data_IF_946540397400
#
_entry.id   IF_946540397400
#
_cell.length_a   1.000
_cell.length_b   1.000
_cell.length_c   1.000
_cell.angle_alpha   90.00
_cell.angle_beta   90.00
_cell.angle_gamma   90.00
#
_symmetry.space_group_name_H-M   'P 1'
#
loop_
_entity.id
_entity.type
_entity.pdbx_description
1 polymer ?
#
# COMPACT_ATOMS: atom_id res chain seq x y z
N UNK A 1 2.33 -4.06 -26.52
CA UNK A 1 2.97 -3.19 -25.30
C UNK A 1 2.82 -4.24 -23.85
N UNK A 2 4.69 -4.26 -23.22
CA UNK A 2 4.55 -4.74 -22.17
C UNK A 2 3.87 -4.38 -21.27
N UNK A 3 3.18 -5.32 -20.26
CA UNK A 3 2.36 -4.99 -19.31
C UNK A 3 2.81 -4.48 -17.77
N UNK A 4 3.33 -3.56 -17.40
CA UNK A 4 4.01 -3.19 -16.38
C UNK A 4 3.24 -2.60 -14.98
N UNK A 5 3.93 -3.40 -14.19
CA UNK A 5 2.99 -2.68 -12.92
C UNK A 5 3.83 -1.63 -12.02
N UNK A 6 3.12 -0.96 -11.76
CA UNK A 6 3.79 -0.44 -10.42
C UNK A 6 2.91 -0.16 -9.25
N UNK A 7 3.57 -0.26 -7.93
CA UNK A 7 2.79 -0.20 -6.68
C UNK A 7 3.80 0.25 -5.42
N UNK A 8 3.69 0.72 -4.49
CA UNK A 8 4.67 1.00 -3.51
C UNK A 8 4.00 1.23 -2.16
N UNK A 9 4.75 1.80 -1.07
CA UNK A 9 4.01 2.53 0.37
C UNK A 9 5.28 3.33 0.69
N UNK A 10 4.83 4.13 1.02
CA UNK A 10 5.35 5.08 1.78
C UNK A 10 6.27 4.28 3.13
N UNK A 11 7.70 4.59 3.66
CA UNK A 11 8.00 3.96 5.02
C UNK A 11 8.22 4.78 6.06
N UNK A 12 6.62 5.19 6.41
CA UNK A 12 6.36 5.99 7.36
C UNK A 12 6.02 5.00 8.54
N UNK A 13 6.61 4.06 8.75
CA UNK A 13 5.92 2.71 9.87
C UNK A 13 6.55 1.47 9.17
N UNK A 14 6.26 0.49 10.38
CA UNK A 14 5.90 -0.99 9.59
C UNK A 14 4.52 -1.04 9.10
N UNK A 15 4.31 -1.75 8.14
CA UNK A 15 3.27 -2.20 8.12
C UNK A 15 2.11 -3.11 8.87
N UNK A 16 1.12 -3.34 8.84
CA UNK A 16 0.06 -3.96 9.14
C UNK A 16 -0.68 -4.65 8.72
N UNK A 17 -1.83 -5.42 9.41
CA UNK A 17 -2.53 -6.52 8.38
C UNK A 17 -3.48 -5.34 7.99
N UNK A 18 -3.73 -4.41 7.64
CA UNK A 18 -4.51 -3.66 6.91
C UNK A 18 -4.02 -3.65 5.32
N UNK A 19 -2.44 -3.45 5.49
CA UNK A 19 -1.92 -3.32 4.38
C UNK A 19 -1.67 -4.23 3.43
N UNK A 20 -1.49 -5.68 4.81
CA UNK A 20 -2.23 -7.04 4.04
C UNK A 20 -3.26 -7.24 3.34
N UNK A 21 -3.97 -7.30 4.14
CA UNK A 21 -5.37 -7.38 3.24
C UNK A 21 -5.64 -6.36 2.15
N UNK A 22 -5.35 -5.07 2.62
CA UNK A 22 -6.04 -4.32 1.27
C UNK A 22 -4.85 -4.16 0.14
N UNK A 23 -3.74 -4.40 0.18
CA UNK A 23 -2.65 -4.81 -0.94
C UNK A 23 -1.28 -5.77 -1.24
N UNK A 24 -1.16 -5.94 0.06
CA UNK A 24 0.24 -7.00 -0.34
C UNK A 24 -0.18 -8.05 -0.74
N UNK A 25 -1.13 -8.63 -0.18
CA UNK A 25 -1.88 -10.41 -0.88
C UNK A 25 -2.47 -10.14 -2.58
N UNK A 26 -2.61 -9.20 -2.80
CA UNK A 26 -3.00 -8.90 -3.97
C UNK A 26 -2.17 -8.60 -5.39
N UNK A 27 -0.50 -7.99 -4.07
CA UNK A 27 0.31 -7.76 -5.21
C UNK A 27 1.27 -9.28 -4.95
N UNK A 28 1.08 -10.12 -4.64
CA UNK A 28 1.80 -11.62 -4.38
C UNK A 28 0.60 -12.72 -5.62
N UNK A 29 -0.45 -11.86 -5.29
CA UNK A 29 -1.22 -13.10 -6.74
C UNK A 29 -1.03 -12.59 -8.01
N UNK A 30 -0.87 -11.35 -8.33
CA UNK A 30 -0.63 -10.49 -9.30
C UNK A 30 1.24 -10.97 -9.42
N UNK A 31 2.20 -11.27 -8.75
CA UNK A 31 3.63 -11.96 -9.33
C UNK A 31 3.48 -12.86 -9.90
N UNK A 32 2.30 -13.89 -9.09
CA UNK A 32 2.30 -15.39 -9.58
C UNK A 32 1.31 -15.70 -10.49
N UNK A 33 0.43 -14.32 -10.83
CA UNK A 33 -0.49 -14.64 -12.00
C UNK A 33 0.14 -15.41 -13.32
N UNK A 34 1.26 -14.44 -13.49
CA UNK A 34 2.14 -14.77 -15.32
C UNK A 34 1.77 -13.32 -15.75
N UNK A 35 0.65 -13.08 -15.82
CA UNK A 35 0.12 -11.93 -16.89
C UNK A 35 0.65 -10.68 -17.07
N UNK A 36 1.63 -10.34 -15.79
CA UNK A 36 2.27 -9.25 -16.22
C UNK A 36 4.31 -9.41 -16.59
N UNK A 37 4.82 -9.01 -17.51
CA UNK A 37 6.07 -8.31 -18.06
C UNK A 37 6.76 -8.48 -17.07
N UNK A 38 6.81 -7.06 -15.83
CA UNK A 38 7.41 -6.66 -14.84
C UNK A 38 6.51 -6.27 -13.82
N UNK A 39 7.12 -5.92 -13.08
CA UNK A 39 6.74 -5.59 -11.42
C UNK A 39 7.78 -4.77 -10.60
N UNK A 40 7.11 -3.71 -10.29
CA UNK A 40 7.78 -3.28 -9.75
C UNK A 40 7.13 -2.42 -8.42
N UNK A 41 7.59 -2.64 -7.18
CA UNK A 41 7.34 -2.68 -6.10
C UNK A 41 8.13 -1.27 -5.27
N UNK A 42 7.88 -0.08 -5.34
CA UNK A 42 8.67 1.18 -4.80
C UNK A 42 8.72 1.54 -3.11
N UNK A 43 9.92 1.84 -2.45
CA UNK A 43 9.66 2.12 -1.09
C UNK A 43 9.68 3.57 -1.24
N UNK A 44 8.65 4.66 -0.89
CA UNK A 44 8.35 5.79 -1.51
C UNK A 44 8.84 6.40 -0.49
N UNK A 45 10.16 7.49 -0.13
CA UNK A 45 10.64 8.03 0.67
C UNK A 45 10.63 9.13 0.57
N UNK A 46 11.22 9.49 -0.55
CA UNK A 46 11.36 10.88 -0.92
C UNK A 46 9.50 11.35 -0.42
N UNK A 47 8.43 10.45 -1.50
CA UNK A 47 6.94 11.11 -1.00
C UNK A 47 6.82 10.87 0.42
N UNK A 48 7.41 9.99 1.45
CA UNK A 48 7.23 10.02 2.97
C UNK A 48 7.54 11.37 3.51
N UNK A 49 8.74 11.90 2.79
CA UNK A 49 9.19 13.24 3.14
C UNK A 49 8.21 14.37 2.81
N UNK A 50 6.99 14.42 2.36
CA UNK A 50 6.14 15.44 1.79
C UNK A 50 5.63 15.97 3.22
N UNK A 51 5.26 15.08 4.08
CA UNK A 51 4.95 15.43 5.16
C UNK A 51 5.34 14.68 6.70
N UNK A 52 6.72 14.17 6.56
CA UNK A 52 7.74 13.66 7.54
C UNK A 52 8.98 14.32 7.35
N UNK A 53 8.81 15.75 6.68
CA UNK A 53 10.28 16.49 6.34
C UNK A 53 11.34 16.51 7.70
N UNK A 54 10.71 17.02 8.84
CA UNK A 54 11.06 17.40 10.27
C UNK A 54 11.45 15.83 11.13
N UNK A 55 11.64 15.00 10.03
CA UNK A 55 11.74 13.66 11.01
C UNK A 55 12.68 12.35 10.10
N UNK A 56 13.86 12.66 9.34
CA UNK A 56 14.37 11.75 8.30
C UNK A 56 14.47 10.82 9.00
N UNK A 57 15.04 10.69 10.34
CA UNK A 57 15.63 9.08 10.55
C UNK A 57 14.14 8.19 10.57
N UNK A 58 13.41 8.73 11.08
CA UNK A 58 11.59 7.86 11.22
C UNK A 58 11.91 7.20 9.84
N UNK A 59 11.82 7.97 8.49
CA UNK A 59 11.80 7.52 6.88
C UNK A 59 12.77 6.66 6.63
N UNK A 60 14.59 6.72 7.05
CA UNK A 60 14.99 6.06 7.08
C UNK A 60 15.48 4.83 7.89
N UNK A 61 14.58 4.82 9.35
CA UNK A 61 14.62 3.04 9.94
C UNK A 61 13.67 2.35 8.92
N UNK A 62 12.59 3.15 8.84
CA UNK A 62 11.36 2.08 8.04
C UNK A 62 11.37 1.80 6.71
N UNK A 63 12.57 2.06 5.96
CA UNK A 63 13.50 1.60 4.74
C UNK A 63 13.34 -0.05 5.06
N UNK A 64 14.23 -0.18 5.80
CA UNK A 64 14.16 -2.10 6.16
C UNK A 64 13.17 -2.53 6.57
N UNK A 65 12.09 -1.90 7.13
CA UNK A 65 11.41 -2.41 7.89
C UNK A 65 10.23 -2.94 6.69
N UNK A 66 9.99 -2.47 5.98
CA UNK A 66 8.92 -2.12 4.62
C UNK A 66 9.05 -3.26 3.94
N UNK A 67 10.81 -3.04 3.32
CA UNK A 67 10.99 -4.09 2.69
C UNK A 67 11.12 -5.97 3.46
N UNK A 68 11.56 -6.00 4.71
CA UNK A 68 11.04 -7.32 5.51
C UNK A 68 9.49 -7.75 5.38
N UNK A 69 8.89 -6.68 5.38
CA UNK A 69 7.66 -7.18 5.71
C UNK A 69 6.81 -7.37 4.00
N UNK A 70 7.76 -6.47 3.12
CA UNK A 70 6.72 -7.46 1.71
C UNK A 70 7.70 -8.67 1.40
N UNK A 71 9.09 -8.95 1.92
CA UNK A 71 9.78 -10.30 1.40
C UNK A 71 8.73 -11.34 2.45
N UNK A 72 8.47 -11.01 3.54
CA UNK A 72 7.67 -11.67 4.73
C UNK A 72 6.01 -12.03 4.24
N UNK A 73 5.38 -11.28 3.59
CA UNK A 73 4.20 -11.49 2.43
C UNK A 73 4.17 -12.12 0.98
N UNK A 74 5.58 -12.36 0.98
CA UNK A 74 6.15 -13.37 0.04
C UNK A 74 6.15 -12.97 -1.35
N UNK A 75 6.46 -11.54 -1.61
CA UNK A 75 7.29 -10.89 -2.80
C UNK A 75 8.59 -11.58 -2.65
N UNK A 76 8.37 -11.86 -3.95
CA UNK A 76 10.08 -12.59 -4.78
C UNK A 76 10.31 -11.85 -5.49
N UNK A 77 12.12 -11.55 -4.46
CA UNK A 77 12.65 -10.54 -5.76
C UNK A 77 13.16 -11.02 -7.29
N UNK A 78 13.00 -12.59 -7.05
CA UNK A 78 13.26 -12.74 -8.47
C UNK A 78 12.15 -12.62 -9.68
N UNK A 79 10.91 -12.14 -9.12
CA UNK A 79 9.90 -11.66 -9.74
C UNK A 79 9.56 -10.38 -10.15
N UNK A 80 10.04 -9.74 -8.95
CA UNK A 80 9.71 -8.63 -8.43
C UNK A 80 10.60 -7.57 -8.44
N UNK A 81 10.71 -6.41 -8.96
CA UNK A 81 11.46 -5.58 -8.49
C UNK A 81 11.13 -4.18 -7.74
N UNK A 82 11.97 -4.54 -6.10
CA UNK A 82 12.24 -3.99 -5.29
C UNK A 82 12.98 -2.67 -5.27
N UNK A 83 13.04 -1.48 -5.19
CA UNK A 83 13.52 -0.06 -5.12
C UNK A 83 13.24 1.20 -4.20
N UNK A 84 13.96 1.94 -3.96
CA UNK A 84 14.05 2.74 -3.44
C UNK A 84 13.93 4.28 -4.40
N UNK A 85 12.73 4.79 -3.84
CA UNK A 85 12.25 6.33 -4.82
C UNK A 85 13.53 6.77 -4.91
N UNK A 86 14.01 7.37 -3.61
CA UNK A 86 14.87 8.75 -3.67
C UNK A 86 16.66 8.43 -4.47
N UNK A 87 16.65 7.07 -4.62
CA UNK A 87 17.90 6.66 -5.63
C UNK A 87 17.87 6.75 -7.26
N UNK A 88 16.56 7.20 -7.66
CA UNK A 88 15.95 7.51 -8.95
C UNK A 88 16.03 9.10 -9.17
N UNK A 89 16.91 9.75 -9.46
CA UNK A 89 17.12 10.99 -9.53
C UNK A 89 16.09 11.20 -11.05
N UNK A 90 15.95 10.45 -12.10
CA UNK A 90 14.87 10.95 -13.01
C UNK A 90 13.60 10.84 -12.55
N UNK A 91 12.72 10.55 -11.60
CA UNK A 91 11.98 10.84 -11.09
C UNK A 91 11.75 12.36 -11.02
N UNK A 92 13.03 13.55 -10.30
CA UNK A 92 12.67 14.84 -9.53
C UNK A 92 12.91 15.28 -11.21
N UNK A 93 13.94 15.11 -12.28
CA UNK A 93 13.66 15.64 -13.38
C UNK A 93 12.31 15.80 -14.01
N UNK A 94 11.62 14.32 -14.45
CA UNK A 94 10.30 14.29 -14.45
C UNK A 94 9.17 15.09 -14.23
N UNK A 95 9.08 15.11 -13.25
CA UNK A 95 8.50 16.02 -12.03
C UNK A 95 8.61 17.44 -12.64
N UNK A 96 10.03 17.61 -12.28
CA UNK A 96 10.25 19.23 -12.46
C UNK A 96 9.46 19.48 -14.00
N UNK A 97 9.28 18.59 -15.45
CA UNK A 97 9.04 18.88 -16.28
C UNK A 97 7.60 18.50 -16.72
N UNK A 98 7.34 17.69 -15.60
CA UNK A 98 5.31 17.30 -15.62
C UNK A 98 5.09 18.98 -14.93
N UNK A 99 5.95 19.63 -13.97
CA UNK A 99 4.84 20.83 -13.51
C UNK A 99 4.77 21.90 -14.06
N UNK A 100 4.94 21.96 -15.53
CA UNK A 100 4.94 22.95 -16.62
C UNK A 100 3.42 22.29 -17.57
N UNK A 101 3.49 20.76 -16.86
CA UNK A 101 1.69 20.87 -17.85
C UNK A 101 0.61 20.77 -17.13
N UNK A 102 0.97 21.50 -15.44
CA UNK A 102 -0.37 21.21 -14.85
C UNK A 102 -0.57 22.46 -14.20
N UNK A 103 -1.59 23.47 -14.08
CA UNK A 103 -1.95 24.15 -13.40
C UNK A 103 -2.40 24.07 -11.92
N UNK A 104 -1.78 25.05 -11.40
CA UNK A 104 -2.24 25.14 -9.64
C UNK A 104 -3.74 24.98 -9.36
N UNK A 105 -4.20 25.71 -10.03
CA UNK A 105 -5.81 25.46 -9.83
C UNK A 105 -6.21 23.72 -10.23
N UNK A 106 -5.56 23.16 -11.17
CA UNK A 106 -5.64 21.75 -11.17
C UNK A 106 -5.33 21.14 -9.90
N UNK A 107 -4.24 20.74 -9.67
CA UNK A 107 -3.69 20.55 -8.42
C UNK A 107 -4.81 20.74 -6.80
N UNK A 108 -5.12 22.21 -6.49
CA UNK A 108 -5.99 22.24 -5.65
C UNK A 108 -7.58 21.97 -5.81
N UNK A 109 -8.17 21.66 -7.13
CA UNK A 109 -9.13 21.19 -6.91
C UNK A 109 -9.36 19.27 -7.14
N UNK A 110 -7.53 18.99 -7.08
CA UNK A 110 -8.04 17.21 -6.61
C UNK A 110 -8.34 16.62 -4.89
N UNK A 111 -9.42 16.01 -5.18
CA UNK A 111 -9.99 15.75 -4.19
C UNK A 111 -9.60 14.99 -2.91
N UNK A 112 -8.60 13.67 -3.29
CA UNK A 112 -7.37 13.17 -2.24
C UNK A 112 -6.76 14.04 -2.19
N UNK A 113 -6.23 15.32 -2.53
CA UNK A 113 -5.50 16.21 -1.73
C UNK A 113 -5.84 17.43 -0.74
N UNK A 114 -7.45 17.37 -0.87
CA UNK A 114 -8.33 18.37 -0.39
C UNK A 114 -8.40 17.65 0.77
N UNK A 115 -8.79 16.48 0.96
CA UNK A 115 -9.13 15.40 1.80
C UNK A 115 -7.76 15.31 2.84
N UNK A 116 -6.36 15.11 2.42
CA UNK A 116 -5.49 14.94 3.02
C UNK A 116 -4.83 16.13 3.89
N UNK A 117 -4.64 17.00 2.90
CA UNK A 117 -4.71 18.35 3.89
C UNK A 117 -5.62 18.85 5.07
N UNK A 118 -6.92 18.26 4.40
CA UNK A 118 -7.90 18.78 6.07
C UNK A 118 -7.50 17.33 7.24
N UNK A 119 -6.97 16.59 6.79
CA UNK A 119 -6.78 15.35 8.15
C UNK A 119 -5.56 15.84 8.60
N UNK A 120 -4.94 16.32 8.02
CA UNK A 120 -3.26 16.61 8.44
C UNK A 120 -3.28 18.21 9.04
N UNK A 121 -4.26 19.16 9.09
CA UNK A 121 -4.20 20.31 9.71
C UNK A 121 -3.46 21.19 8.79
N UNK A 122 -2.94 21.31 7.86
CA UNK A 122 -2.38 21.97 7.12
C UNK A 122 -2.45 23.41 6.82
N UNK A 123 -3.95 23.50 7.07
CA UNK A 123 -4.81 24.70 6.63
C UNK A 123 -4.79 26.05 6.21
N UNK A 124 -3.23 27.07 6.83
CA UNK A 124 -2.50 27.63 6.00
C UNK A 124 -1.25 27.99 5.47
N UNK A 125 -0.83 26.77 5.95
CA UNK A 125 0.65 26.69 5.23
C UNK A 125 0.64 24.99 4.82
N UNK A 126 0.41 25.19 3.11
CA UNK A 126 0.51 23.55 2.96
C UNK A 126 2.14 24.02 2.19
N UNK A 127 2.98 22.64 2.58
CA UNK A 127 4.07 22.52 2.46
C UNK A 127 3.83 22.51 0.20
N UNK A 128 4.85 23.14 -0.22
CA UNK A 128 4.68 22.71 -1.73
C UNK A 128 5.01 21.68 -2.31
N UNK A 129 5.51 20.44 -1.87
CA UNK A 129 6.11 19.32 -2.04
C UNK A 129 4.65 18.61 -1.63
N UNK A 130 4.22 18.50 -0.34
CA UNK A 130 2.88 18.42 -0.24
C UNK A 130 1.76 18.75 -1.45
N UNK A 131 1.41 19.50 -2.02
CA UNK A 131 0.67 20.37 -2.53
C UNK A 131 0.92 20.16 -4.35
N UNK A 132 2.21 19.21 -4.54
CA UNK A 132 3.22 18.97 -5.77
C UNK A 132 2.84 17.62 -5.99
N UNK A 133 3.07 16.33 -5.15
CA UNK A 133 3.00 15.14 -4.59
C UNK A 133 2.06 14.56 -5.91
N UNK A 134 1.01 14.96 -6.55
CA UNK A 134 0.00 13.98 -7.60
C UNK A 134 0.92 14.35 -8.93
N UNK A 135 1.93 15.14 -8.84
CA UNK A 135 2.88 15.77 -10.03
C UNK A 135 3.56 14.52 -10.05
N UNK A 136 5.23 14.38 -8.47
CA UNK A 136 5.36 13.40 -8.51
C UNK A 136 5.50 12.26 -8.61
N UNK A 137 3.80 11.83 -8.34
CA UNK A 137 3.74 10.44 -8.48
C UNK A 137 2.98 10.10 -9.91
N UNK A 138 3.12 10.83 -10.56
CA UNK A 138 2.87 10.70 -12.21
C UNK A 138 4.29 10.27 -12.72
N UNK A 139 5.33 11.03 -12.22
CA UNK A 139 6.57 10.94 -12.68
C UNK A 139 7.31 9.16 -12.25
N UNK A 140 6.67 9.40 -11.18
CA UNK A 140 7.33 7.87 -10.44
C UNK A 140 6.37 6.52 -11.70
N UNK A 141 5.11 6.92 -12.11
CA UNK A 141 4.43 5.92 -12.96
C UNK A 141 4.84 5.58 -14.27
N UNK A 142 4.95 7.10 -14.74
CA UNK A 142 5.33 7.26 -16.07
C UNK A 142 6.87 7.26 -16.75
N UNK A 143 7.98 6.75 -15.45
CA UNK A 143 9.13 6.83 -15.80
C UNK A 143 9.59 4.76 -16.09
N UNK A 144 8.77 4.71 -15.13
CA UNK A 144 8.86 2.83 -15.42
C UNK A 144 7.79 2.97 -16.47
N UNK A 145 7.08 3.61 -17.37
CA UNK A 145 6.49 2.73 -18.28
C UNK A 145 5.36 2.00 -17.73
N UNK A 146 4.79 2.21 -16.37
CA UNK A 146 3.75 1.37 -15.93
C UNK A 146 2.35 1.17 -16.61
N UNK A 147 2.01 0.19 -16.93
CA UNK A 147 0.36 0.78 -17.83
C UNK A 147 -0.84 -0.43 -16.71
N UNK A 148 -0.34 -0.38 -15.20
CA UNK A 148 -1.00 -0.63 -14.58
C UNK A 148 -0.78 -0.62 -13.15
N UNK A 149 -1.19 0.56 -12.57
CA UNK A 149 -1.63 0.12 -11.11
C UNK A 149 -2.17 0.01 -10.07
N UNK A 150 -1.88 -1.07 -9.46
CA UNK A 150 -3.01 -1.67 -8.57
C UNK A 150 -3.13 -0.74 -7.16
N UNK A 151 -4.30 -0.45 -6.95
CA UNK A 151 -4.83 0.63 -6.14
C UNK A 151 -5.85 0.67 -5.57
N UNK A 152 -6.20 1.36 -4.45
CA UNK A 152 -7.58 1.57 -3.71
C UNK A 152 -8.73 2.80 -4.78
N UNK A 153 -9.43 2.90 -4.66
CA UNK A 153 -10.40 4.00 -4.94
C UNK A 153 -9.90 5.01 -5.03
N UNK A 154 -9.57 5.65 -3.18
CA UNK A 154 -8.66 6.97 -3.03
C UNK A 154 -7.77 7.18 -4.32
N UNK A 155 -6.95 6.48 -4.56
CA UNK A 155 -6.47 6.81 -5.45
C UNK A 155 -6.75 6.66 -7.07
N UNK A 156 -7.94 6.97 -7.26
CA UNK A 156 -8.19 7.33 -8.62
C UNK A 156 -7.80 8.19 -9.12
N UNK A 157 -8.17 9.68 -8.35
CA UNK A 157 -7.82 10.71 -8.56
C UNK A 157 -6.83 10.94 -9.17
N UNK A 158 -5.93 10.53 -8.44
CA UNK A 158 -4.20 10.25 -9.11
C UNK A 158 -4.21 9.67 -9.92
N UNK A 159 -4.79 8.62 -10.52
CA UNK A 159 -4.43 8.06 -11.97
C UNK A 159 -4.96 8.69 -12.93
N UNK A 160 -6.27 9.71 -12.35
CA UNK A 160 -6.71 10.51 -13.78
C UNK A 160 -5.56 11.77 -14.22
N UNK A 161 -4.95 12.21 -12.71
CA UNK A 161 -3.80 13.30 -12.96
C UNK A 161 -2.98 12.78 -13.62
N UNK A 162 -2.68 11.70 -13.29
CA UNK A 162 -1.10 10.88 -14.30
C UNK A 162 -1.97 10.78 -15.58
N UNK A 163 -2.89 10.17 -15.97
CA UNK A 163 -3.28 9.96 -17.76
C UNK A 163 -3.57 11.68 -18.12
N UNK A 164 -4.25 12.69 -17.14
CA UNK A 164 -4.19 13.90 -18.11
C UNK A 164 -2.87 14.70 -18.19
N UNK A 165 -1.72 14.16 -17.43
CA UNK A 165 -0.12 14.62 -17.53
C UNK A 165 0.39 13.79 -18.89
N UNK A 166 0.50 12.22 -19.37
CA UNK A 166 0.19 11.82 -20.22
C UNK A 166 -0.25 12.78 -21.59
N UNK A 167 -1.60 12.76 -21.43
CA UNK A 167 -2.38 12.67 -22.60
C UNK A 167 -1.76 13.90 -23.11
N UNK A 168 -1.15 14.78 -22.56
CA UNK A 168 -1.36 16.45 -22.58
C UNK A 168 0.41 16.68 -23.45
N UNK A 169 1.10 16.04 -22.37
CA UNK A 169 2.22 15.59 -22.68
C UNK A 169 2.42 15.05 -24.77
N UNK A 170 1.69 13.94 -24.57
CA UNK A 170 2.15 13.30 -26.10
C UNK A 170 1.15 14.41 -26.71
N UNK A 171 0.31 14.95 -26.97
CA UNK A 171 -0.10 15.87 -27.68
C UNK A 171 0.63 17.22 -27.91
N UNK A 172 2.09 17.08 -27.43
CA UNK A 172 2.43 18.71 -27.46
C UNK A 172 4.06 17.76 -27.84
N UNK A 173 4.09 16.75 -27.38
CA UNK A 173 5.64 16.54 -27.94
C UNK A 173 5.92 15.15 -28.58
N UNK A 174 4.45 14.63 -29.23
CA UNK A 174 4.82 13.36 -29.56
C UNK A 174 4.35 12.09 -28.57
N UNK A 175 3.89 10.74 -29.21
CA UNK A 175 3.79 9.70 -28.25
C UNK A 175 5.21 8.92 -27.75
N UNK A 176 5.26 9.17 -26.23
CA UNK A 176 5.94 9.01 -25.53
C UNK A 176 6.42 8.13 -24.10
N UNK A 177 5.06 8.88 -23.60
CA UNK A 177 4.78 7.89 -22.17
C UNK A 177 3.50 7.29 -22.72
N UNK A 178 3.36 6.24 -21.72
CA UNK A 178 2.54 5.32 -21.62
C UNK A 178 0.73 5.62 -20.82
N UNK A 179 -0.07 6.08 -20.94
CA UNK A 179 -1.51 6.48 -19.91
C UNK A 179 -1.11 4.62 -19.27
N UNK A 180 -1.42 4.91 -17.87
CA UNK A 180 -1.69 4.19 -16.95
C UNK A 180 -3.23 3.81 -16.65
N UNK A 181 -3.71 2.29 -16.39
CA UNK A 181 -4.66 1.88 -16.22
C UNK A 181 -4.44 1.52 -14.51
N UNK A 182 -5.84 1.84 -13.24
CA UNK A 182 -5.75 1.42 -12.26
C UNK A 182 -6.43 0.25 -12.30
N UNK A 183 -6.30 -0.52 -11.05
CA UNK A 183 -6.18 -1.94 -11.07
C UNK A 183 -6.80 -1.81 -9.59
N UNK A 184 -7.84 -2.06 -9.24
CA UNK A 184 -9.02 -1.72 -8.50
C UNK A 184 -9.11 -3.40 -7.82
N UNK A 185 -8.69 -3.99 -6.49
CA UNK A 185 -8.70 -4.84 -6.01
C UNK A 185 -10.29 -5.86 -6.37
N UNK A 186 -10.29 -7.07 -6.21
CA UNK A 186 -11.66 -7.75 -6.58
C UNK A 186 -12.77 -7.64 -5.64
N UNK A 187 -12.44 -8.21 -4.29
CA UNK A 187 -12.94 -7.99 -2.98
C UNK A 187 -12.78 -6.47 -2.25
N UNK A 188 -14.21 -6.14 -2.69
CA UNK A 188 -14.43 -4.35 -1.93
C UNK A 188 -14.39 -4.73 -0.58
N UNK A 189 -15.19 -5.93 0.07
CA UNK A 189 -15.48 -6.29 1.64
C UNK A 189 -14.64 -5.82 2.14
N UNK A 190 -13.63 -6.27 2.32
CA UNK A 190 -12.00 -6.26 3.23
C UNK A 190 -11.34 -5.11 3.24
N UNK A 191 -11.36 -4.65 2.14
CA UNK A 191 -10.02 -3.57 2.27
C UNK A 191 -10.05 -2.59 3.17
N UNK A 192 -10.89 -2.48 4.13
CA UNK A 192 -10.49 -1.34 4.94
C UNK A 192 -11.12 -1.91 6.41
N UNK A 193 -10.04 -2.66 6.93
CA UNK A 193 -10.09 -3.03 8.50
C UNK A 193 -10.11 -1.97 9.44
N UNK A 194 -11.38 -1.84 10.17
CA UNK A 194 -10.91 -0.83 11.11
C UNK A 194 -9.89 -1.54 12.11
N UNK A 195 -9.49 -0.24 12.85
CA UNK A 195 -8.39 -0.12 13.85
C UNK A 195 -9.13 -1.35 14.99
N UNK A 196 -8.31 -1.70 16.23
CA UNK A 196 -8.54 -3.16 17.17
C UNK A 196 -9.65 -1.98 17.97
N UNK A 197 -10.00 -0.37 18.43
CA UNK A 197 -10.54 0.05 18.62
C UNK A 197 -11.99 0.50 18.35
N UNK A 198 -12.05 -0.24 16.91
CA UNK A 198 -13.55 0.06 16.28
C UNK A 198 -13.87 0.91 16.07
N UNK A 199 -13.39 2.49 16.36
CA UNK A 199 -13.73 3.93 15.79
C UNK A 199 -13.57 4.77 14.58
N UNK A 200 -12.05 4.16 14.29
CA UNK A 200 -11.49 4.63 13.01
C UNK A 200 -10.90 3.64 12.23
N UNK A 201 -10.86 3.92 11.01
CA UNK A 201 -9.48 3.33 9.84
C UNK A 201 -8.24 2.61 11.13
N UNK A 202 -7.86 1.50 10.44
CA UNK A 202 -6.09 1.15 10.99
C UNK A 202 -5.38 2.19 10.96
N UNK A 203 -4.73 2.80 12.05
CA UNK A 203 -3.90 3.61 11.58
C UNK A 203 -2.67 4.06 12.76
N UNK A 204 -1.56 3.71 12.47
CA UNK A 204 -0.44 3.96 12.89
C UNK A 204 0.14 4.75 14.32
N UNK A 205 -0.60 6.03 14.15
CA UNK A 205 -0.60 7.15 14.51
C UNK A 205 -1.77 7.22 15.80
N UNK A 206 -2.67 6.14 15.73
CA UNK A 206 -3.96 6.11 16.54
C UNK A 206 -3.38 4.83 17.56
N UNK A 207 -2.22 4.50 17.16
CA UNK A 207 -2.31 3.12 17.70
C UNK A 207 -2.97 1.60 17.60
N UNK A 208 -4.02 1.45 16.84
CA UNK A 208 -4.60 0.62 16.76
C UNK A 208 -4.77 -0.44 15.40
N UNK A 209 -3.51 -0.96 15.64
CA UNK A 209 -2.95 -1.34 14.74
C UNK A 209 -2.33 -3.12 15.32
N UNK A 210 -2.87 -3.96 14.52
CA UNK A 210 -1.70 -5.08 14.49
C UNK A 210 -0.61 -5.16 13.30
N UNK A 211 -0.05 -5.10 13.95
CA UNK A 211 1.69 -4.80 12.95
C UNK A 211 1.99 -6.39 11.93
N UNK A 212 2.82 -7.00 11.02
CA UNK A 212 3.02 -7.57 10.53
C UNK A 212 4.24 -8.19 11.62
N UNK A 213 4.76 -7.67 11.81
CA UNK A 213 6.27 -7.76 13.17
C UNK A 213 5.69 -8.02 14.53
N UNK A 214 4.43 -8.60 14.65
CA UNK A 214 4.01 -8.72 16.17
C UNK A 214 4.20 -10.05 16.26
N UNK A 215 4.48 -10.10 17.66
CA UNK A 215 4.30 -11.57 18.07
C UNK A 215 3.35 -12.04 18.23
N UNK A 216 3.51 -13.21 18.79
CA UNK A 216 1.60 -14.34 19.25
C UNK A 216 1.08 -13.66 20.49
N UNK A 217 1.93 -13.36 21.33
CA UNK A 217 1.44 -12.67 22.64
C UNK A 217 0.86 -11.14 22.36
N UNK A 218 1.45 -10.71 21.61
CA UNK A 218 1.24 -9.26 21.55
C UNK A 218 -0.13 -9.14 20.31
N UNK A 219 0.01 -9.93 19.70
CA UNK A 219 -1.15 -10.27 18.91
C UNK A 219 -2.28 -11.08 19.68
N UNK A 220 -2.28 -11.87 20.63
CA UNK A 220 -3.13 -12.50 21.27
C UNK A 220 -4.16 -11.26 22.15
N UNK A 221 -3.50 -10.04 22.81
CA UNK A 221 -3.47 -9.09 23.62
C UNK A 221 -3.95 -8.26 22.92
N UNK A 222 -3.73 -7.76 21.69
CA UNK A 222 -4.56 -6.64 20.89
C UNK A 222 -5.77 -7.34 20.15
N UNK A 223 -5.93 -8.62 19.68
CA UNK A 223 -7.21 -9.31 19.48
C UNK A 223 -8.29 -9.41 20.71
N UNK A 224 -7.56 -9.59 21.80
CA UNK A 224 -8.58 -9.88 23.38
C UNK A 224 -9.10 -8.47 23.90
N UNK A 225 -8.45 -7.28 23.46
CA UNK A 225 -8.66 -6.45 23.58
C UNK A 225 -9.31 -5.46 22.65
N UNK A 226 -9.99 -6.23 21.28
CA UNK A 226 -10.48 -5.01 20.64
C UNK A 226 -11.93 -5.17 20.56
N UNK A 227 -12.17 -4.05 20.02
CA UNK A 227 -14.03 -3.92 20.30
C UNK A 227 -14.41 -4.48 20.00
N UNK A 228 -16.02 -4.76 20.27
CA UNK A 228 -16.73 -5.45 20.43
C UNK A 228 -18.56 -4.51 20.40
N UNK A 229 -19.33 -5.03 20.44
CA UNK A 229 -21.06 -4.56 20.45
C UNK A 229 -20.94 -3.91 22.06
N UNK A 230 -21.02 -2.59 22.36
CA UNK A 230 -21.11 -2.34 23.99
C UNK A 230 -22.93 -2.76 24.53
N UNK A 231 -23.31 -2.49 23.45
CA UNK A 231 -24.62 -3.48 24.75
C UNK A 231 -24.76 -4.83 25.00
N UNK A 232 -24.06 -5.34 24.52
CA UNK A 232 -23.54 -7.28 24.48
C UNK A 232 -23.28 -7.45 26.09
N UNK A 233 -23.44 -6.95 26.99
CA UNK A 233 -23.35 -6.90 28.28
C UNK A 233 -22.95 -8.62 29.17
N UNK A 234 -24.45 -9.37 28.59
CA UNK A 234 -24.59 -10.46 29.42
C UNK A 234 -24.06 -11.58 27.86
N UNK A 235 -23.89 -12.63 28.28
CA UNK A 235 -23.61 -13.61 27.02
C UNK A 235 -25.08 -14.23 26.21
N UNK A 236 -25.95 -13.73 27.14
CA UNK A 236 -27.08 -14.00 27.17
C UNK A 236 -28.07 -13.38 25.63
N UNK A 237 -27.81 -11.82 25.82
CA UNK A 237 -27.95 -10.72 25.52
C UNK A 237 -27.38 -11.26 23.47
N UNK A 238 -28.51 -10.38 23.01
CA UNK A 238 -28.46 -10.38 21.33
C UNK A 238 -27.09 -9.59 21.15
N UNK A 239 -26.88 -10.03 20.17
CA UNK A 239 -25.25 -8.97 19.76
C UNK A 239 -25.45 -8.62 18.51
N UNK A 240 -24.77 -7.22 17.79
CA UNK A 240 -24.48 -6.90 16.66
C UNK A 240 -23.41 -7.37 16.10
N UNK A 241 -23.63 -7.52 14.81
CA UNK A 241 -22.09 -7.51 13.93
C UNK A 241 -21.67 -6.55 13.33
N UNK A 242 -22.64 -5.68 13.10
CA UNK A 242 -22.08 -3.85 12.47
C UNK A 242 -21.50 -3.52 13.30
N UNK A 243 -20.37 -2.78 12.77
CA UNK A 243 -19.52 -2.41 13.53
C UNK A 243 -18.46 -2.70 14.57
N UNK A 244 -18.69 -4.48 14.82
CA UNK A 244 -17.80 -5.05 15.23
C UNK A 244 -16.64 -5.42 14.94
N UNK A 245 -15.40 -5.23 14.83
CA UNK A 245 -14.18 -5.29 14.82
C UNK A 245 -13.73 -6.68 14.41
N UNK A 246 -14.15 -7.56 15.45
CA UNK A 246 -13.99 -9.21 15.47
C UNK A 246 -14.35 -9.86 14.38
N UNK A 247 -15.71 -9.78 14.04
CA UNK A 247 -16.59 -10.30 12.83
C UNK A 247 -16.27 -9.36 11.74
N UNK A 248 -15.58 -8.68 11.42
CA UNK A 248 -14.71 -7.77 10.20
C UNK A 248 -13.26 -8.01 9.92
N UNK A 249 -12.98 -8.56 11.00
CA UNK A 249 -11.82 -9.53 11.06
C UNK A 249 -11.47 -10.73 10.49
N UNK A 250 -12.93 -11.60 11.08
CA UNK A 250 -13.28 -12.89 10.73
C UNK A 250 -13.76 -13.07 8.95
N UNK A 251 -14.53 -11.70 8.33
CA UNK A 251 -14.41 -11.99 7.36
C UNK A 251 -13.62 -11.68 6.53
N UNK A 252 -11.86 -11.12 6.87
CA UNK A 252 -11.24 -11.41 6.20
C UNK A 252 -10.47 -11.99 6.17
N UNK A 253 -10.06 -12.89 7.56
CA UNK A 253 -9.38 -13.85 7.57
C UNK A 253 -10.11 -15.19 7.62
N UNK A 254 -11.33 -15.54 7.95
CA UNK A 254 -11.19 -16.57 8.52
C UNK A 254 -11.99 -17.59 7.31
N UNK A 255 -11.67 -18.92 7.11
CA UNK A 255 -11.41 -19.83 6.27
C UNK A 255 -12.66 -21.29 6.88
N UNK A 256 -12.95 -21.84 5.90
CA UNK A 256 -14.21 -23.33 6.32
C UNK A 256 -12.77 -24.08 7.31
N UNK A 257 -11.62 -24.08 7.18
CA UNK A 257 -10.57 -25.02 7.65
C UNK A 257 -10.70 -24.76 9.36
N UNK A 258 -10.64 -23.46 9.27
CA UNK A 258 -10.81 -23.20 10.51
C UNK A 258 -11.54 -22.75 11.19
N UNK A 259 -12.63 -23.61 11.02
CA UNK A 259 -13.93 -24.14 12.03
C UNK A 259 -13.39 -25.70 12.45
N UNK A 260 -13.37 -26.06 11.17
CA UNK A 260 -12.99 -27.84 11.28
C UNK A 260 -12.08 -27.63 12.88
N UNK A 261 -10.89 -26.59 12.63
CA UNK A 261 -9.89 -26.98 13.37
C UNK A 261 -10.12 -26.50 15.37
N UNK A 262 -10.54 -24.95 15.21
CA UNK A 262 -10.72 -24.32 16.24
C UNK A 262 -11.89 -24.25 16.96
N UNK A 263 -13.35 -23.89 16.25
CA UNK A 263 -14.63 -23.88 16.48
C UNK A 263 -15.61 -25.56 15.67
N UNK A 264 -15.24 -26.53 16.00
CA UNK A 264 -16.14 -27.51 15.34
C UNK A 264 -18.18 -27.41 15.65
N UNK A 265 -18.08 -26.88 16.24
CA UNK A 265 -19.15 -26.89 16.06
C UNK A 265 -20.48 -25.87 15.55
N UNK A 266 -19.89 -25.17 14.50
CA UNK A 266 -20.52 -23.94 13.84
C UNK A 266 -19.81 -24.81 12.24
N UNK A 267 -21.00 -24.94 11.45
CA UNK A 267 -20.86 -25.12 10.15
C UNK A 267 -19.38 -23.53 9.35
N UNK A 268 -19.87 -22.73 9.58
CA UNK A 268 -19.73 -21.72 8.85
C UNK A 268 -19.48 -19.76 9.68
N UNK A 269 -19.08 -19.12 9.10
CA UNK A 269 -19.23 -17.78 9.91
C UNK A 269 -20.28 -17.25 9.77
N UNK A 270 -20.84 -17.27 9.12
CA UNK A 270 -22.76 -17.26 9.45
C UNK A 270 -23.65 -17.95 10.22
N UNK A 271 -22.97 -18.83 10.64
CA UNK A 271 -23.99 -19.66 11.46
C UNK A 271 -23.47 -19.15 12.79
N UNK A 272 -21.66 -18.91 12.85
CA UNK A 272 -21.51 -18.36 14.05
C UNK A 272 -22.18 -16.94 14.23
N UNK A 273 -22.29 -15.81 13.35
CA UNK A 273 -22.66 -14.63 13.03
C UNK A 273 -24.34 -14.34 13.87
N UNK A 274 -25.16 -15.80 13.16
CA UNK A 274 -26.19 -15.74 13.46
C UNK A 274 -26.65 -16.27 14.98
N UNK A 275 -25.79 -16.86 15.41
CA UNK A 275 -25.59 -17.24 17.17
C UNK A 275 -25.53 -15.96 17.97
N UNK A 276 -24.45 -15.57 17.62
CA UNK A 276 -24.02 -13.92 18.03
C UNK A 276 -25.46 -13.14 18.25
N UNK A 277 -25.78 -12.73 17.21
CA UNK A 277 -27.49 -11.91 16.97
C UNK A 277 -28.35 -12.57 17.95
N UNK A 278 -28.32 -14.00 17.98
CA UNK A 278 -29.61 -14.53 18.48
C UNK A 278 -29.04 -14.46 20.02
N UNK A 279 -27.86 -14.01 20.52
CA UNK A 279 -28.23 -14.34 21.96
C UNK A 279 -27.79 -15.19 22.48
N UNK A 280 -26.28 -16.19 23.53
CA UNK A 280 -26.38 -17.28 24.15
C UNK A 280 -24.66 -17.18 24.01
N UNK A 281 -23.94 -16.59 22.50
CA UNK A 281 -22.44 -16.33 22.56
C UNK A 281 -21.81 -15.65 22.98
N UNK A 282 -20.78 -15.67 24.10
CA UNK A 282 -20.00 -14.47 24.60
C UNK A 282 -18.81 -13.85 23.39
N UNK A 283 -18.60 -12.67 23.80
CA UNK A 283 -17.48 -11.87 22.78
C UNK A 283 -15.91 -12.61 23.32
N UNK A 284 -15.50 -13.39 24.28
CA UNK A 284 -14.39 -13.84 24.49
C UNK A 284 -14.45 -15.18 23.86
N UNK A 285 -15.27 -15.65 23.50
CA UNK A 285 -15.32 -17.17 22.65
C UNK A 285 -15.03 -16.59 21.62
N UNK A 286 -15.59 -15.78 20.71
CA UNK A 286 -15.58 -15.36 19.57
C UNK A 286 -13.85 -14.39 19.34
N UNK A 287 -13.67 -13.92 19.83
CA UNK A 287 -12.11 -13.53 20.04
C UNK A 287 -11.05 -14.36 20.24
N UNK A 288 -11.25 -15.49 20.99
CA UNK A 288 -10.37 -16.68 21.38
C UNK A 288 -10.42 -17.36 19.78
N UNK A 289 -11.38 -17.78 19.29
CA UNK A 289 -11.55 -18.26 17.57
C UNK A 289 -10.36 -16.94 17.08
N UNK A 290 -11.00 -15.77 17.18
CA UNK A 290 -10.02 -14.86 15.84
C UNK A 290 -9.05 -14.90 16.06
N UNK A 291 -8.28 -14.87 17.73
CA UNK A 291 -6.88 -15.25 17.77
C UNK A 291 -6.11 -16.07 16.74
N UNK A 292 -7.11 -17.55 17.34
CA UNK A 292 -6.44 -18.58 16.07
C UNK A 292 -6.66 -18.59 14.99
N UNK A 293 -7.58 -18.27 14.30
CA UNK A 293 -7.52 -17.43 12.90
C UNK A 293 -6.04 -17.05 12.94
N UNK A 294 -6.20 -15.93 13.02
CA UNK A 294 -5.11 -14.77 12.93
C UNK A 294 -3.69 -15.42 13.37
N UNK A 295 -3.39 -16.00 14.69
CA UNK A 295 -2.11 -16.87 14.63
C UNK A 295 -2.02 -17.92 13.45
N UNK A 296 -2.39 -18.75 13.47
CA UNK A 296 -2.30 -19.40 11.83
C UNK A 296 -2.08 -18.66 10.35
N UNK A 297 -2.66 -17.59 10.15
CA UNK A 297 -2.94 -16.58 8.62
C UNK A 297 -1.64 -15.93 8.68
N UNK A 298 -0.94 -15.47 10.06
CA UNK A 298 0.62 -14.81 10.12
C UNK A 298 1.53 -15.23 10.93
N UNK A 299 1.56 -16.55 11.32
CA UNK A 299 2.54 -17.59 11.75
C UNK A 299 3.60 -17.67 10.30
N UNK A 300 3.08 -17.83 8.94
CA UNK A 300 4.04 -17.96 8.05
C UNK A 300 4.95 -16.70 7.36
N UNK A 301 4.16 -15.85 7.86
CA UNK A 301 4.40 -14.46 7.63
C UNK A 301 5.80 -14.08 8.80
N UNK A 302 5.42 -14.42 9.61
CA UNK A 302 6.07 -14.35 11.05
C UNK A 302 7.49 -15.08 10.76
N UNK A 303 7.57 -16.21 10.21
CA UNK A 303 8.54 -16.58 10.13
C UNK A 303 9.45 -16.45 9.14
N UNK A 304 8.56 -16.09 7.83
CA UNK A 304 9.52 -15.68 6.82
C UNK A 304 10.27 -14.33 7.17
N UNK A 305 9.31 -13.46 8.09
CA UNK A 305 10.20 -12.02 8.72
C UNK A 305 11.37 -12.71 9.03
N UNK A 306 11.02 -13.61 10.35
CA UNK A 306 12.57 -13.43 10.96
C UNK A 306 13.65 -14.04 9.86
N UNK A 307 13.65 -15.21 8.96
CA UNK A 307 14.66 -15.70 8.33
C UNK A 307 15.17 -14.60 7.45
N UNK A 308 14.55 -13.48 6.98
CA UNK A 308 15.10 -12.16 5.93
C UNK A 308 15.46 -11.10 6.52
N UNK A 309 15.24 -10.88 8.55
CA UNK A 309 15.52 -10.82 9.50
C UNK A 309 17.03 -11.04 9.84
N UNK A 310 17.16 -12.18 9.63
CA UNK A 310 18.56 -12.71 9.85
C UNK A 310 19.72 -12.72 8.70
N UNK A 311 19.04 -12.34 7.16
CA UNK A 311 19.97 -12.12 6.09
C UNK A 311 19.75 -10.40 5.45
N UNK A 312 20.16 -9.65 6.94
CA UNK A 312 19.79 -7.91 6.44
C UNK A 312 20.81 -7.94 5.20
N UNK A 313 22.12 -8.15 5.58
CA UNK A 313 22.84 -7.99 3.96
C UNK A 313 22.13 -8.42 2.56
N UNK A 314 21.74 -9.60 2.65
CA UNK A 314 20.68 -9.95 1.46
C UNK A 314 19.91 -9.01 0.64
N UNK A 315 18.85 -8.51 1.90
CA UNK A 315 17.80 -7.51 2.22
C UNK A 315 18.61 -6.47 1.41
N UNK A 316 19.54 -5.91 1.61
CA UNK A 316 19.92 -4.81 1.10
C UNK A 316 20.55 -4.90 -0.28
N UNK A 317 20.95 -6.19 -0.51
CA UNK A 317 21.66 -6.56 -1.72
C UNK A 317 20.72 -6.43 -2.76
N UNK A 318 19.42 -7.32 -2.54
CA UNK A 318 18.03 -6.87 -3.19
C UNK A 318 17.65 -5.35 -3.78
N UNK A 319 17.23 -4.76 -2.55
CA UNK A 319 16.92 -3.43 -2.57
C UNK A 319 17.79 -2.43 -3.95
N UNK A 320 19.36 -3.02 -3.34
CA UNK A 320 20.44 -2.00 -4.31
C UNK A 320 20.07 -2.52 -5.91
N UNK A 321 20.10 -3.83 -6.19
CA UNK A 321 19.71 -4.32 -7.60
C UNK A 321 18.61 -4.12 -7.92
N UNK A 322 17.29 -3.65 -7.65
CA UNK A 322 16.34 -3.43 -7.95
C UNK A 322 16.01 -2.23 -8.23
N UNK A 323 16.95 -1.42 -7.09
CA UNK A 323 17.36 0.22 -7.30
C UNK A 323 17.80 0.71 -8.83
N UNK A 324 18.96 -0.64 -9.16
CA UNK A 324 19.91 -0.56 -10.42
C UNK A 324 19.21 -0.59 -11.51
N UNK A 325 18.29 -1.51 -11.30
CA UNK A 325 16.95 -2.07 -12.49
C UNK A 325 16.35 -0.97 -13.01
N UNK A 326 15.53 -0.07 -11.64
CA UNK A 326 14.64 1.00 -11.94
C UNK A 326 15.11 2.36 -12.80
N UNK A 327 16.46 2.53 -11.86
CA UNK A 327 17.14 3.52 -12.40
C UNK A 327 17.41 3.44 -13.96
N UNK A 328 17.76 2.11 -14.49
CA UNK A 328 17.88 1.79 -15.56
C UNK A 328 17.17 2.52 -17.07
N UNK A 329 15.90 1.50 -16.11
CA UNK A 329 14.68 1.75 -17.21
C UNK A 329 13.89 3.46 -17.05
N UNK A 330 14.23 4.09 -15.96
CA UNK A 330 14.10 5.33 -15.80
C UNK A 330 14.92 6.52 -16.76
N UNK A 331 15.92 6.05 -16.34
CA UNK A 331 17.14 6.81 -17.55
C UNK A 331 16.94 6.56 -18.82
N UNK A 332 16.26 5.88 -19.63
CA UNK A 332 15.77 5.49 -20.56
C UNK A 332 14.53 6.10 -21.21
N UNK A 333 13.77 6.40 -20.22
CA UNK A 333 12.45 6.76 -20.49
C UNK A 333 12.99 8.40 -20.11
N UNK A 334 13.63 8.64 -19.60
CA UNK A 334 13.97 11.07 -19.48
C UNK A 334 14.99 11.15 -20.94
N UNK A 335 15.93 9.71 -21.39
CA UNK A 335 16.55 10.55 -22.36
C UNK A 335 15.22 10.38 -23.69
N UNK A 336 14.69 9.45 -23.18
CA UNK A 336 13.47 9.61 -24.68
C UNK A 336 11.93 10.97 -24.55
N UNK A 337 11.81 11.46 -23.10
CA UNK A 337 11.22 12.72 -23.20
C UNK A 337 11.76 13.92 -23.81
N UNK A 338 12.97 13.72 -23.42
CA UNK A 338 14.15 14.97 -23.29
C UNK A 338 14.49 14.98 -24.88
N UNK A 339 14.41 13.88 -25.62
CA UNK A 339 14.68 13.94 -27.05
C UNK A 339 12.92 14.68 -27.79
N UNK A 340 12.37 13.87 -27.04
CA UNK A 340 10.81 14.77 -27.63
C UNK A 340 10.38 15.77 -27.18
N UNK A 341 11.24 16.68 -26.41
CA UNK A 341 11.28 17.85 -25.73
C UNK A 341 12.10 18.65 -26.23
N UNK A 342 12.94 17.90 -27.50
CA UNK A 342 14.21 18.60 -27.75
C UNK A 342 15.57 19.49 -27.26
N UNK A 343 15.28 18.76 -25.73
CA UNK A 343 16.21 19.65 -24.70
C UNK A 343 17.82 18.79 -24.50
N UNK A 344 17.86 17.40 -24.96
CA UNK A 344 19.05 16.22 -25.48
C UNK A 344 20.08 16.89 -26.19
N UNK A 345 20.47 18.44 -26.17
CA UNK A 345 21.58 19.14 -27.57
C UNK A 345 22.62 19.12 -27.93
N UNK A 346 23.74 17.42 -26.40
CA UNK A 346 24.63 17.37 -26.81
C UNK A 346 24.69 16.04 -27.36
N UNK A 347 23.20 15.12 -27.50
CA UNK A 347 23.16 13.55 -27.79
C UNK A 347 22.83 13.64 -29.19
N UNK A 348 22.06 14.49 -29.74
CA UNK A 348 21.57 14.69 -30.90
C UNK A 348 22.53 15.40 -32.09
N UNK A 349 22.92 15.55 -31.36
CA UNK A 349 24.04 17.10 -32.30
C UNK A 349 22.70 18.47 -33.09
N UNK A 350 21.59 18.48 -32.10
CA UNK A 350 20.62 19.80 -32.70
C UNK A 350 21.01 21.26 -32.75
N UNK A 351 22.12 21.31 -32.06
CA UNK A 351 22.22 22.50 -32.12
C UNK A 351 23.33 23.73 -33.37
N UNK A 352 23.73 22.29 -34.00
CA UNK A 352 24.34 23.38 -35.24
C UNK A 352 23.63 23.27 -36.51
#
# INVERSE_FOLDING_TARGET
MAKIILTGDRPTGKLHIGHYVGSLRNRVLLQNSGEYDEIYIMIADAQALTDNFDNPDKVRENILEVALDYLACGIDPSKTTIFIQSEISQLTELTFYYMNLVSVSRLQRNPTVKAEIKMRGFDASIPVGFQCYPISQAADISALKATTVPAGEDQMPMIEQTQEIVHKFNSIYGETLVEPKILLPQNCACLRLPGTDGKAKMSKSLGNCIYLSDDEETIKKKVMSMYTDPDHIKVSDPGKIEGNCVFTYLDAFCKPEHFEKYLPEYENLDALKAHYQRGGLGDVKVKRFLNSVMQEELAPIRERRLEWQAKLPEVVKILEEGTKKAYATAEKTLDEVKSSMKINYFKDNTLI
#
